data_IF_254380251486
#
_entry.id   IF_254380251486
#
_cell.length_a   1.000
_cell.length_b   1.000
_cell.length_c   1.000
_cell.angle_alpha   90.00
_cell.angle_beta   90.00
_cell.angle_gamma   90.00
#
_symmetry.space_group_name_H-M   'P 1'
#
loop_
_entity.id
_entity.type
_entity.pdbx_description
1 polymer ?
#
# COMPACT_ATOMS: atom_id res chain seq x y z
N UNK A 1 26.07 6.65 23.35
CA UNK A 1 26.10 6.07 22.36
C UNK A 1 24.44 6.14 21.83
N UNK A 2 23.90 7.60 21.19
CA UNK A 2 22.84 7.64 20.49
C UNK A 2 22.39 6.68 19.22
N UNK A 3 23.53 6.45 18.57
CA UNK A 3 23.09 5.54 17.31
C UNK A 3 22.15 4.21 17.57
N UNK A 4 22.35 3.58 19.09
CA UNK A 4 21.37 2.64 19.13
C UNK A 4 20.27 2.53 19.35
N UNK A 5 19.98 3.51 19.77
CA UNK A 5 18.24 4.28 19.70
C UNK A 5 17.29 4.51 18.67
N UNK A 6 18.38 5.01 17.71
CA UNK A 6 18.05 5.38 16.10
C UNK A 6 17.65 4.40 15.19
N UNK A 7 18.99 3.22 15.24
CA UNK A 7 18.40 2.09 14.46
C UNK A 7 17.33 1.28 15.15
N UNK A 8 17.03 1.00 15.90
CA UNK A 8 15.92 0.21 16.99
C UNK A 8 14.75 1.10 16.23
N UNK A 9 14.60 2.57 16.76
CA UNK A 9 13.36 3.33 16.07
C UNK A 9 13.06 3.07 14.61
N UNK A 10 13.95 3.43 13.67
CA UNK A 10 14.18 3.11 12.66
C UNK A 10 13.48 1.40 12.31
N UNK A 11 14.07 0.56 12.71
CA UNK A 11 14.18 -1.02 12.15
C UNK A 11 12.27 -0.97 12.74
N UNK A 12 11.89 -0.54 13.75
CA UNK A 12 10.28 -0.24 14.09
C UNK A 12 9.67 0.44 13.47
N UNK A 13 9.85 1.50 12.93
CA UNK A 13 9.20 1.82 12.09
C UNK A 13 8.80 1.55 10.44
N UNK A 14 10.07 1.22 9.86
CA UNK A 14 9.80 0.32 8.79
C UNK A 14 8.97 -1.20 8.97
N UNK A 15 9.37 -2.34 10.01
CA UNK A 15 8.46 -3.02 10.37
C UNK A 15 6.68 -2.40 10.41
N UNK A 16 6.43 -1.51 11.11
CA UNK A 16 4.71 -0.96 11.24
C UNK A 16 4.71 -0.73 9.69
N UNK A 17 5.71 0.05 9.22
CA UNK A 17 4.98 0.52 7.68
C UNK A 17 4.57 -1.41 6.96
N UNK A 18 5.22 -2.17 7.00
CA UNK A 18 5.24 -3.21 6.36
C UNK A 18 3.70 -4.03 6.80
N UNK A 19 3.55 -4.28 8.09
CA UNK A 19 2.30 -4.79 8.69
C UNK A 19 1.27 -4.03 8.20
N UNK A 20 1.14 -2.90 8.53
CA UNK A 20 0.22 -2.01 7.66
C UNK A 20 -0.30 -1.86 6.46
N UNK A 21 0.58 -1.90 5.60
CA UNK A 21 0.81 -2.25 4.14
C UNK A 21 -0.11 -3.34 3.95
N UNK A 22 0.53 -4.60 4.38
CA UNK A 22 0.03 -5.98 4.45
C UNK A 22 -1.59 -6.13 4.84
N UNK A 23 -2.09 -5.20 5.96
CA UNK A 23 -3.58 -5.27 6.59
C UNK A 23 -4.23 -4.39 5.50
N UNK A 24 -3.56 -2.86 4.77
CA UNK A 24 -4.32 -2.55 3.75
C UNK A 24 -4.74 -3.65 2.56
N UNK A 25 -3.68 -4.08 2.12
CA UNK A 25 -3.58 -5.29 0.89
C UNK A 25 -4.77 -6.00 1.30
N UNK A 26 -4.80 -6.76 3.13
CA UNK A 26 -5.75 -7.87 3.44
C UNK A 26 -6.97 -7.39 3.34
N UNK A 27 -7.30 -6.54 3.84
CA UNK A 27 -8.86 -5.52 3.74
C UNK A 27 -8.93 -5.49 2.30
N UNK A 28 -8.64 -4.95 1.52
CA UNK A 28 -8.95 -4.27 0.16
C UNK A 28 -8.86 -5.31 -0.58
N UNK A 29 -8.07 -6.56 -0.12
CA UNK A 29 -8.59 -8.01 -0.66
C UNK A 29 -10.21 -8.37 -0.82
N UNK A 30 -9.98 -8.57 0.33
CA UNK A 30 -11.31 -8.70 1.11
C UNK A 30 -12.75 -8.44 0.87
N UNK A 31 -12.50 -7.36 0.48
CA UNK A 31 -13.47 -5.89 -0.08
C UNK A 31 -13.64 -6.49 -1.39
N UNK A 32 -12.82 -6.27 -2.30
CA UNK A 32 -12.83 -6.99 -3.59
C UNK A 32 -13.47 -8.40 -3.90
N UNK A 33 -12.96 -9.65 -3.04
CA UNK A 33 -13.50 -10.68 -2.96
C UNK A 33 -14.98 -10.74 -2.49
N UNK A 34 -15.63 -9.79 -1.82
CA UNK A 34 -17.01 -9.64 -1.60
C UNK A 34 -17.69 -9.00 -2.61
N UNK A 35 -17.21 -7.78 -3.50
CA UNK A 35 -17.82 -7.66 -4.58
C UNK A 35 -18.13 -8.45 -5.54
N UNK A 36 -16.79 -9.43 -5.90
CA UNK A 36 -17.32 -10.65 -7.11
C UNK A 36 -18.68 -11.28 -6.35
N UNK A 37 -18.75 -11.82 -5.47
CA UNK A 37 -19.78 -12.52 -5.06
C UNK A 37 -21.31 -11.23 -5.07
N UNK A 38 -21.46 -10.03 -4.79
CA UNK A 38 -22.09 -9.34 -4.67
C UNK A 38 -22.60 -9.20 -5.98
N UNK A 39 -21.87 -9.14 -6.86
CA UNK A 39 -21.91 -9.18 -8.54
C UNK A 39 -22.47 -10.69 -8.73
N UNK A 40 -21.91 -11.60 -9.02
CA UNK A 40 -22.50 -13.11 -9.24
C UNK A 40 -23.64 -13.18 -8.51
N UNK A 41 -23.94 -13.07 -7.57
CA UNK A 41 -26.13 -13.42 -7.03
C UNK A 41 -26.40 -12.19 -7.42
N UNK A 42 -26.31 -11.41 -8.47
CA UNK A 42 -27.47 -11.55 -9.43
C UNK A 42 -28.75 -10.42 -9.15
N UNK A 43 -27.76 -9.78 -8.23
CA UNK A 43 -29.34 -8.45 -7.29
C UNK A 43 -29.09 -7.42 -7.80
N UNK A 44 -27.99 -6.71 -8.61
CA UNK A 44 -27.51 -5.34 -9.26
C UNK A 44 -27.52 -5.61 -10.49
N UNK A 45 -28.84 -5.06 -11.16
CA UNK A 45 -29.27 -5.22 -12.40
C UNK A 45 -28.16 -3.76 -12.65
N UNK A 46 -27.61 -3.80 -13.76
CA UNK A 46 -26.39 -3.18 -14.06
C UNK A 46 -26.65 -1.31 -14.63
N UNK A 47 -28.82 -1.62 -14.53
CA UNK A 47 -29.14 -0.46 -14.73
C UNK A 47 -29.68 0.41 -13.13
N UNK A 48 -29.22 -0.35 -12.19
CA UNK A 48 -29.12 0.17 -11.13
C UNK A 48 -28.43 1.83 -10.31
N UNK A 49 -29.22 2.73 -9.77
CA UNK A 49 -28.13 3.92 -9.87
C UNK A 49 -27.20 3.82 -8.88
N UNK A 50 -26.86 3.04 -8.07
CA UNK A 50 -26.12 2.51 -7.71
C UNK A 50 -24.77 1.91 -8.40
N UNK A 51 -24.87 1.43 -9.24
CA UNK A 51 -24.08 1.00 -10.09
C UNK A 51 -22.55 1.61 -10.27
N UNK A 52 -22.60 2.36 -10.57
CA UNK A 52 -21.48 3.44 -10.52
C UNK A 52 -20.25 3.30 -9.67
N UNK A 53 -20.71 3.39 -8.55
CA UNK A 53 -20.40 3.80 -6.92
C UNK A 53 -19.12 2.31 -7.25
N UNK A 54 -20.15 1.02 -7.51
CA UNK A 54 -19.11 -0.59 -7.40
C UNK A 54 -18.33 0.40 -8.22
N UNK A 55 -18.08 0.73 -9.35
CA UNK A 55 -16.83 0.72 -10.25
C UNK A 55 -16.05 1.38 -9.34
N UNK A 56 -15.88 2.66 -8.77
CA UNK A 56 -15.11 3.53 -8.35
C UNK A 56 -14.61 2.84 -7.17
N UNK A 57 -15.27 2.18 -6.14
CA UNK A 57 -14.92 1.77 -4.68
C UNK A 57 -13.78 0.43 -5.50
N UNK A 58 -14.34 -0.56 -6.32
CA UNK A 58 -13.63 -1.85 -6.91
C UNK A 58 -12.06 -1.04 -7.52
N UNK A 59 -12.27 0.04 -8.31
CA UNK A 59 -10.73 0.28 -8.98
C UNK A 59 -10.23 1.28 -8.02
N UNK A 60 -10.83 2.29 -7.21
CA UNK A 60 -10.08 2.21 -6.01
C UNK A 60 -9.10 1.14 -5.15
N UNK A 61 -9.58 0.41 -4.63
CA UNK A 61 -8.92 -1.10 -4.16
C UNK A 61 -7.92 -1.46 -4.79
N UNK A 62 -8.43 -1.71 -6.40
CA UNK A 62 -6.91 -2.60 -7.50
C UNK A 62 -6.20 -1.29 -7.45
N UNK A 63 -6.51 -0.07 -7.20
CA UNK A 63 -5.08 1.03 -6.98
C UNK A 63 -4.90 0.85 -5.89
N UNK A 64 -5.15 0.85 -5.18
CA UNK A 64 -4.65 0.99 -3.40
C UNK A 64 -3.74 -0.56 -3.27
N UNK A 65 -4.14 -2.03 -3.72
CA UNK A 65 -3.09 -3.12 -4.27
C UNK A 65 -1.90 -3.10 -4.94
N UNK A 66 -2.15 -1.99 -6.04
CA UNK A 66 -0.90 -1.93 -6.85
C UNK A 66 -0.01 -1.11 -5.96
N UNK A 67 -0.83 0.22 -5.56
CA UNK A 67 0.21 0.72 -4.80
C UNK A 67 1.14 0.12 -3.54
N UNK A 68 0.54 -0.58 -2.58
CA UNK A 68 0.83 -1.35 -1.78
C UNK A 68 1.97 -2.87 -2.37
N UNK A 69 1.78 -3.23 -3.35
CA UNK A 69 2.68 -4.14 -3.92
C UNK A 69 4.05 -3.04 -4.54
N UNK A 70 3.48 -1.90 -5.00
CA UNK A 70 5.20 -1.18 -5.37
C UNK A 70 5.72 -0.70 -4.05
N UNK A 71 4.88 -0.65 -2.87
CA UNK A 71 5.73 -0.18 -1.59
C UNK A 71 6.51 -1.16 -1.28
N UNK A 72 6.25 -2.93 -1.09
CA UNK A 72 7.02 -4.04 -0.78
C UNK A 72 7.84 -4.26 -1.64
N UNK A 73 7.87 -3.97 -3.17
CA UNK A 73 9.11 -3.81 -4.07
C UNK A 73 10.06 -2.97 -3.72
N UNK A 74 10.00 -1.30 -3.85
CA UNK A 74 10.56 -0.79 -3.55
C UNK A 74 11.72 -0.51 -2.36
N UNK A 75 10.98 -1.50 -0.91
CA UNK A 75 11.15 -1.65 0.18
C UNK A 75 12.14 -3.25 0.24
N UNK A 76 11.72 -3.74 -0.91
CA UNK A 76 13.10 -4.60 -0.80
C UNK A 76 14.49 -4.28 -1.77
N UNK A 77 14.02 -3.30 -2.72
CA UNK A 77 15.15 -2.71 -2.96
C UNK A 77 16.20 -2.22 -2.07
N UNK A 78 15.28 -1.23 -1.29
CA UNK A 78 16.22 -0.15 -0.48
C UNK A 78 16.82 -0.95 0.62
N UNK A 79 16.48 -2.01 0.96
CA UNK A 79 16.92 -3.49 1.97
C UNK A 79 17.81 -4.14 1.08
N UNK A 80 18.13 -4.28 -0.16
CA UNK A 80 19.17 -4.91 -0.58
C UNK A 80 20.30 -3.56 -1.05
N UNK A 81 19.89 -2.70 -0.77
CA UNK A 81 21.06 -1.62 -1.31
C UNK A 81 21.66 -0.99 0.23
N UNK A 82 21.17 -1.01 0.99
CA UNK A 82 21.36 -1.04 2.85
C UNK A 82 22.79 -1.99 3.01
N UNK A 83 22.11 -3.48 2.81
CA UNK A 83 22.22 -4.42 2.61
C UNK A 83 24.37 -4.56 2.38
N UNK A 84 24.16 -3.79 0.68
CA UNK A 84 25.15 -3.38 -0.01
C UNK A 84 26.31 -2.44 0.73
N UNK A 85 25.54 -1.33 0.82
CA UNK A 85 26.22 -0.52 1.45
C UNK A 85 27.00 -1.02 3.32
N UNK A 86 26.23 -1.62 3.90
CA UNK A 86 26.96 -2.22 5.07
C UNK A 86 27.87 -3.31 4.72
N UNK A 87 27.84 -3.88 3.82
CA UNK A 87 29.40 -4.55 3.50
C UNK A 87 30.25 -4.05 2.92
N UNK A 88 30.44 -2.97 1.55
CA UNK A 88 31.14 -2.08 1.03
C UNK A 88 32.06 -1.25 1.99
N UNK A 89 31.37 -0.39 3.29
CA UNK A 89 31.87 0.01 4.15
C UNK A 89 32.89 -0.68 4.92
N UNK A 90 32.73 -1.99 5.02
CA UNK A 90 33.88 -2.90 5.08
C UNK A 90 35.44 -3.30 4.74
N UNK A 91 35.35 -2.29 3.63
CA UNK A 91 36.43 -2.39 2.21
C UNK A 91 37.11 -1.04 2.17
N UNK A 92 38.28 -0.75 1.55
CA UNK A 92 38.50 0.30 1.47
C UNK A 92 38.63 0.37 0.16
N UNK A 93 37.45 1.53 -0.39
CA UNK A 93 36.71 2.10 -1.40
C UNK A 93 36.46 2.98 -1.51
N UNK A 94 36.58 3.35 -3.09
CA UNK A 94 36.01 4.50 -4.06
C UNK A 94 34.98 5.58 -3.29
N UNK A 95 35.02 6.26 -3.04
CA UNK A 95 34.28 7.39 -2.08
C UNK A 95 32.70 7.48 -2.57
N UNK A 96 33.03 7.88 -4.31
CA UNK A 96 32.27 8.05 -5.29
C UNK A 96 30.84 7.02 -5.38
N UNK A 97 31.27 5.92 -5.16
CA UNK A 97 30.42 4.88 -5.36
C UNK A 97 29.59 4.34 -3.95
N UNK A 98 30.11 4.86 -3.03
CA UNK A 98 29.20 5.41 -2.21
C UNK A 98 29.05 6.30 -1.55
N UNK A 99 28.76 7.31 -2.23
CA UNK A 99 27.70 8.28 -2.04
C UNK A 99 26.47 8.33 -2.97
N UNK A 100 27.12 7.71 -4.29
CA UNK A 100 25.81 7.21 -5.10
C UNK A 100 24.78 6.31 -5.23
N UNK A 101 25.34 5.40 -4.09
CA UNK A 101 24.71 4.19 -3.30
C UNK A 101 23.73 4.74 -2.51
N UNK A 102 24.30 6.05 -1.66
CA UNK A 102 23.71 6.53 -0.67
C UNK A 102 22.34 7.33 -1.21
N UNK A 103 22.72 8.31 -2.42
CA UNK A 103 21.88 8.98 -2.84
C UNK A 103 20.58 7.85 -3.65
N UNK A 104 20.86 6.85 -4.19
CA UNK A 104 19.58 6.04 -4.34
C UNK A 104 19.03 5.60 -3.34
N UNK A 105 19.71 5.16 -1.75
CA UNK A 105 18.73 4.84 -1.12
C UNK A 105 17.79 5.56 -0.66
N UNK A 106 18.03 6.96 -0.68
CA UNK A 106 17.41 7.96 0.21
C UNK A 106 16.47 8.35 -0.66
N UNK A 107 16.63 7.94 -2.59
CA UNK A 107 15.18 8.20 -3.34
C UNK A 107 14.22 7.37 -3.21
N UNK A 108 14.70 5.95 -2.79
CA UNK A 108 13.56 4.91 -2.48
C UNK A 108 13.19 4.82 -1.32
N UNK A 109 13.38 5.61 -0.47
CA UNK A 109 12.79 5.89 0.81
C UNK A 109 11.54 6.99 0.40
N UNK A 110 11.81 7.93 0.16
CA UNK A 110 11.09 8.65 -0.59
C UNK A 110 9.91 8.16 -1.52
N UNK A 111 10.16 7.28 -2.35
CA UNK A 111 9.26 6.37 -3.31
C UNK A 111 8.77 5.90 -2.15
N UNK A 112 8.98 4.64 -1.37
CA UNK A 112 8.46 3.84 -1.03
C UNK A 112 7.18 4.62 0.22
N UNK A 113 7.17 5.86 0.30
CA UNK A 113 6.40 6.92 1.44
C UNK A 113 5.33 7.28 0.41
N UNK A 114 6.20 8.11 -0.47
CA UNK A 114 5.30 8.34 -1.73
C UNK A 114 3.94 7.46 -2.02
N UNK A 115 4.32 6.27 -2.12
CA UNK A 115 3.16 4.68 -3.06
C UNK A 115 2.64 4.43 -1.45
N UNK A 116 2.99 4.73 -0.12
CA UNK A 116 2.74 4.41 0.73
C UNK A 116 0.98 5.24 0.96
N UNK A 117 1.45 6.64 1.20
CA UNK A 117 0.38 7.20 1.26
C UNK A 117 -0.85 7.41 0.03
N UNK A 118 -0.38 7.27 -1.29
CA UNK A 118 -1.40 6.78 -2.01
C UNK A 118 -2.35 5.46 -2.00
N UNK A 119 -1.76 4.56 -1.30
CA UNK A 119 -2.30 2.83 -0.97
C UNK A 119 -3.21 3.40 0.38
N UNK A 120 -2.89 4.08 1.08
CA UNK A 120 -3.77 4.90 2.13
C UNK A 120 -4.88 5.76 1.76
N UNK A 121 -4.68 6.70 0.84
CA UNK A 121 -5.19 7.66 -0.05
C UNK A 121 -6.27 7.23 -0.37
N UNK A 122 -5.77 5.85 -1.08
CA UNK A 122 -6.99 5.31 -2.34
C UNK A 122 -7.74 4.34 -1.60
N UNK A 123 -7.05 3.53 -0.19
CA UNK A 123 -7.79 2.68 0.58
C UNK A 123 -9.30 3.27 1.18
N UNK A 124 -8.77 4.19 1.83
CA UNK A 124 -9.34 5.18 2.60
C UNK A 124 -10.94 5.79 1.81
N UNK A 125 -10.19 6.45 0.70
CA UNK A 125 -11.68 6.78 -0.55
C UNK A 125 -12.45 5.32 -0.99
N UNK A 126 -11.71 4.69 -1.27
CA UNK A 126 -12.78 3.52 -1.91
C UNK A 126 -13.34 2.79 -0.67
N UNK A 127 -13.09 2.66 0.94
CA UNK A 127 -13.51 2.00 1.81
C UNK A 127 -15.13 3.01 2.05
N UNK A 128 -14.49 4.37 1.89
CA UNK A 128 -15.98 5.60 2.65
C UNK A 128 -17.07 5.33 1.36
N UNK A 129 -16.58 5.16 0.22
CA UNK A 129 -17.48 4.64 -0.90
C UNK A 129 -17.91 3.50 -1.06
N UNK A 130 -17.57 2.16 -0.77
CA UNK A 130 -17.75 0.94 -0.61
C UNK A 130 -18.90 1.07 0.47
N UNK A 131 -18.58 1.85 1.96
CA UNK A 131 -19.41 1.88 2.87
C UNK A 131 -20.99 2.60 2.19
N UNK A 132 -20.86 3.78 1.37
CA UNK A 132 -22.42 4.44 1.30
C UNK A 132 -23.00 3.75 -0.08
N UNK A 133 -22.02 2.49 -0.81
CA UNK A 133 -22.81 1.57 -1.50
C UNK A 133 -23.63 0.76 -0.90
N UNK A 134 -22.96 0.03 -0.07
CA UNK A 134 -23.49 -0.83 1.18
C UNK A 134 -24.54 -0.29 1.71
N UNK A 135 -24.83 0.59 2.14
CA UNK A 135 -25.38 0.90 2.80
C UNK A 135 -27.30 1.50 1.90
N UNK A 136 -26.60 2.29 0.76
CA UNK A 136 -27.87 2.57 -0.24
C UNK A 136 -28.38 0.97 -0.83
N UNK A 137 -27.60 0.17 -1.25
CA UNK A 137 -27.92 -1.41 -1.49
C UNK A 137 -28.87 -1.69 -0.27
N UNK A 138 -28.77 -1.87 0.98
CA UNK A 138 -29.56 -2.13 1.61
C UNK A 138 -30.50 -1.41 2.13
N UNK A 139 -30.82 -0.12 1.98
CA UNK A 139 -32.09 0.88 1.87
C UNK A 139 -32.73 0.00 0.62
N UNK A 140 -32.40 -0.01 -0.48
CA UNK A 140 -33.06 -0.15 -1.88
C UNK A 140 -33.65 -2.05 -1.46
N UNK A 141 -33.17 -2.66 -0.50
CA UNK A 141 -33.52 -4.04 -0.38
C UNK A 141 -34.80 -3.90 0.52
N UNK A 142 -34.49 -2.95 1.62
CA UNK A 142 -36.00 -2.70 2.67
C UNK A 142 -36.82 -1.85 2.44
N UNK A 143 -37.33 -0.96 1.06
CA UNK A 143 -38.50 -0.79 0.84
C UNK A 143 -38.82 -1.68 -0.01
#
# INVERSE_FOLDING_TARGET
MPDNAFQRWQGRSIEQLGNTSNLIIGMAGGALALTVTVIREDHLRAAAPEAPLLYVYALSFIFSLFAGLLVALKRLEDYRLTAKIARTRKRPHDDVELEEMRSNSKAYGKWTWWFFKAQVGLFGFGAVVFLIFFFCALHSKLN
#
